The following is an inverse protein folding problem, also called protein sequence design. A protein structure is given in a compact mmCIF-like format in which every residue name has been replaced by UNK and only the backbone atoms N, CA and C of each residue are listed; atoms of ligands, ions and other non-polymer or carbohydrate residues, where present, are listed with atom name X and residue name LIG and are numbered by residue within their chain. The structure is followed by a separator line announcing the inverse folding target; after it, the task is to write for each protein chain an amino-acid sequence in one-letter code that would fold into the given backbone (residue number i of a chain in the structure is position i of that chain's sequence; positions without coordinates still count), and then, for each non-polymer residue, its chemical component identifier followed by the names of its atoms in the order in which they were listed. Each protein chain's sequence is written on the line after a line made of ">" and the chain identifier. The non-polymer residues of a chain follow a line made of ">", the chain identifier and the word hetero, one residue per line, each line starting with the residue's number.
data_IF_910416165258
#
_entry.id   IF_910416165258
#
_cell.length_a   1.000
_cell.length_b   1.000
_cell.length_c   1.000
_cell.angle_alpha   90.00
_cell.angle_beta   90.00
_cell.angle_gamma   90.00
#
_symmetry.space_group_name_H-M   'P 1'
#
loop_
_entity.id
_entity.type
_entity.pdbx_description
1 polymer ?
#
# COMPACT_ATOMS: atom_id res chain seq x y z
N UNK A 1 6.53 -36.19 57.20
CA UNK A 1 6.32 -35.09 56.63
C UNK A 1 5.68 -35.34 54.94
N UNK A 2 4.46 -35.87 54.69
CA UNK A 2 3.45 -35.85 53.69
C UNK A 2 3.49 -34.71 52.49
N UNK A 3 4.36 -34.81 51.53
CA UNK A 3 4.17 -33.96 50.43
C UNK A 3 2.78 -34.86 49.86
N UNK A 4 1.61 -33.51 49.74
CA UNK A 4 0.38 -33.57 49.03
C UNK A 4 0.67 -33.23 47.90
N UNK A 5 0.98 -34.15 46.64
CA UNK A 5 1.41 -33.40 45.66
C UNK A 5 -0.36 -33.66 44.72
N UNK A 6 -1.47 -32.99 44.52
CA UNK A 6 -2.59 -32.72 43.87
C UNK A 6 -2.25 -32.35 42.42
N UNK A 7 -3.22 -32.26 41.59
CA UNK A 7 -2.80 -31.92 40.30
C UNK A 7 -2.98 -30.54 40.17
N UNK A 8 -2.28 -29.77 40.26
CA UNK A 8 -2.42 -28.48 40.46
C UNK A 8 -2.67 -27.63 38.76
N UNK A 9 -4.01 -27.78 38.49
CA UNK A 9 -4.41 -27.54 37.64
C UNK A 9 -4.68 -25.84 37.20
N UNK A 10 -3.52 -25.48 37.30
CA UNK A 10 -3.61 -23.83 36.82
C UNK A 10 -4.28 -23.63 36.06
N UNK A 11 -5.24 -22.87 35.62
CA UNK A 11 -6.22 -21.89 34.74
C UNK A 11 -5.05 -21.46 33.88
N UNK A 12 -4.84 -21.48 32.65
CA UNK A 12 -4.43 -20.71 31.28
C UNK A 12 -5.34 -19.78 31.12
N UNK A 13 -4.64 -18.74 31.37
CA UNK A 13 -5.54 -17.45 30.78
C UNK A 13 -6.00 -17.64 29.70
N UNK A 14 -7.20 -17.89 29.04
CA UNK A 14 -8.14 -18.06 27.55
C UNK A 14 -7.28 -17.13 27.10
N UNK A 15 -6.86 -17.34 25.58
CA UNK A 15 -8.42 -17.62 24.99
C UNK A 15 -8.26 -16.45 24.06
N UNK A 16 -7.36 -15.28 24.14
CA UNK A 16 -8.11 -14.17 23.16
C UNK A 16 -7.35 -14.55 21.82
N UNK A 17 -8.54 -14.72 20.91
CA UNK A 17 -8.76 -15.27 19.45
C UNK A 17 -7.34 -14.07 18.60
N UNK A 18 -6.18 -14.61 18.31
CA UNK A 18 -5.54 -13.69 18.17
C UNK A 18 -5.40 -13.60 16.42
N UNK A 19 -6.59 -12.95 16.11
CA UNK A 19 -6.86 -12.74 14.52
C UNK A 19 -7.43 -11.48 14.15
N UNK A 20 -8.35 -10.73 14.39
CA UNK A 20 -8.40 -9.40 13.84
C UNK A 20 -7.46 -8.15 14.40
N UNK A 21 -7.36 -8.03 15.98
CA UNK A 21 -5.92 -6.83 15.78
C UNK A 21 -4.84 -7.01 14.98
N UNK A 22 -4.78 -7.67 14.56
CA UNK A 22 -3.33 -8.53 13.60
C UNK A 22 -3.74 -7.57 12.08
N UNK A 23 -4.83 -7.85 11.67
CA UNK A 23 -5.30 -7.83 10.33
C UNK A 23 -5.80 -6.51 10.38
N UNK A 24 -6.32 -5.87 11.61
CA UNK A 24 -6.72 -3.87 11.76
C UNK A 24 -5.24 -3.23 11.28
N UNK A 25 -4.19 -4.08 11.36
CA UNK A 25 -2.84 -3.27 12.52
C UNK A 25 -2.14 -2.99 10.68
N UNK A 26 -2.50 -4.56 10.13
CA UNK A 26 -1.59 -4.52 8.49
C UNK A 26 -3.03 -4.08 7.44
N UNK A 27 -3.69 -4.11 7.58
CA UNK A 27 -4.98 -2.99 6.80
C UNK A 27 -4.61 -1.42 6.98
N UNK A 28 -4.08 -0.89 7.93
CA UNK A 28 -3.58 0.37 8.17
C UNK A 28 -2.54 0.46 7.81
N UNK A 29 -1.22 -0.38 7.48
CA UNK A 29 -0.06 -0.40 7.08
C UNK A 29 -0.49 -0.55 5.34
N UNK A 30 -1.20 -0.99 4.76
CA UNK A 30 -1.87 -0.95 3.24
C UNK A 30 -1.61 0.15 2.72
N UNK A 31 -2.82 1.03 3.59
CA UNK A 31 -3.38 2.19 3.74
C UNK A 31 -2.48 3.68 3.64
N UNK A 32 -0.90 3.47 4.89
CA UNK A 32 -0.18 4.39 5.00
C UNK A 32 0.33 4.03 3.43
N UNK A 33 1.16 3.04 2.89
CA UNK A 33 1.89 2.35 2.04
C UNK A 33 0.96 2.88 0.41
N UNK A 34 -0.41 2.71 1.00
CA UNK A 34 -0.86 3.35 -0.70
C UNK A 34 -0.29 5.48 -0.98
N UNK A 35 -1.09 5.48 0.02
CA UNK A 35 -0.78 7.00 0.35
C UNK A 35 0.31 7.38 0.50
N UNK A 36 1.72 7.14 0.74
CA UNK A 36 2.80 7.21 0.59
C UNK A 36 3.35 7.11 -0.96
N UNK A 37 2.88 6.31 -1.47
CA UNK A 37 3.30 5.61 -2.95
C UNK A 37 3.11 6.58 -3.63
N UNK A 38 1.57 7.08 -3.63
CA UNK A 38 1.19 8.36 -4.07
C UNK A 38 2.00 9.79 -4.06
N UNK A 39 2.29 10.24 -2.66
CA UNK A 39 2.89 10.87 -2.46
C UNK A 39 4.29 11.14 -2.97
N UNK A 40 4.84 10.07 -2.89
CA UNK A 40 6.24 9.83 -4.00
C UNK A 40 5.87 9.88 -5.32
N UNK A 41 4.90 9.14 -5.96
CA UNK A 41 4.40 9.82 -7.02
C UNK A 41 4.81 11.15 -7.75
N UNK A 42 4.07 11.90 -6.86
CA UNK A 42 3.55 13.49 -7.17
C UNK A 42 5.08 13.98 -7.07
N UNK A 43 6.07 13.76 -5.97
CA UNK A 43 6.69 14.02 -5.46
C UNK A 43 8.31 14.02 -6.72
N UNK A 44 8.84 13.04 -7.18
CA UNK A 44 8.88 12.33 -8.33
C UNK A 44 8.71 13.12 -9.94
N UNK A 45 7.50 13.33 -9.65
CA UNK A 45 6.77 14.31 -10.72
C UNK A 45 6.84 15.58 -10.87
N UNK A 46 6.90 16.12 -9.59
CA UNK A 46 7.38 17.52 -9.12
C UNK A 46 8.46 18.09 -9.88
N UNK A 47 9.45 17.05 -9.45
CA UNK A 47 11.10 16.99 -9.32
C UNK A 47 11.71 16.69 -10.97
N UNK A 48 10.82 16.10 -12.00
CA UNK A 48 10.64 15.73 -13.10
C UNK A 48 10.41 17.36 -14.05
N UNK A 49 9.13 17.76 -13.66
CA UNK A 49 8.33 19.18 -14.20
C UNK A 49 10.43 20.42 -13.84
N UNK A 50 10.83 20.53 -12.83
CA UNK A 50 11.48 21.26 -12.47
C UNK A 50 12.89 21.19 -12.74
N UNK A 51 13.47 19.81 -13.53
CA UNK A 51 14.57 19.52 -14.23
C UNK A 51 14.40 20.04 -15.79
N UNK A 52 12.91 19.46 -16.06
CA UNK A 52 12.67 20.03 -17.54
C UNK A 52 12.57 21.80 -17.71
N UNK A 53 12.00 22.16 -17.03
CA UNK A 53 12.46 23.44 -17.05
C UNK A 53 13.66 24.15 -16.75
N UNK A 54 14.64 23.51 -16.06
CA UNK A 54 15.85 23.91 -16.00
C UNK A 54 16.50 23.81 -17.52
N UNK A 55 16.08 22.41 -18.02
CA UNK A 55 16.90 22.13 -19.54
C UNK A 55 16.23 22.94 -20.59
N UNK A 56 14.93 23.60 -20.43
CA UNK A 56 14.29 24.48 -21.49
C UNK A 56 14.79 25.59 -21.15
N UNK A 57 15.27 26.37 -20.08
CA UNK A 57 16.02 27.47 -19.87
C UNK A 57 17.56 27.70 -20.41
N UNK A 58 17.95 26.38 -20.27
CA UNK A 58 19.66 26.35 -20.19
C UNK A 58 19.19 26.05 -22.35
N UNK A 59 18.25 25.57 -22.93
CA UNK A 59 17.27 25.11 -24.33
C UNK A 59 17.77 26.25 -24.87
N UNK A 60 17.73 27.76 -24.75
CA UNK A 60 16.68 28.76 -25.59
C UNK A 60 18.15 29.11 -26.71
N UNK A 61 19.99 29.03 -25.69
CA UNK A 61 20.97 29.02 -26.74
C UNK A 61 21.23 28.31 -27.54
N UNK A 62 20.98 27.13 -27.53
CA UNK A 62 21.10 26.30 -28.19
C UNK A 62 20.18 25.61 -29.20
N UNK A 63 19.14 25.42 -28.87
CA UNK A 63 18.36 25.35 -29.72
C UNK A 63 18.27 25.34 -31.74
N UNK A 64 18.83 26.83 -32.00
CA UNK A 64 19.38 27.09 -33.13
C UNK A 64 20.03 26.12 -34.13
N UNK A 65 20.65 25.13 -33.32
CA UNK A 65 21.70 24.22 -34.15
C UNK A 65 21.82 22.73 -34.04
N UNK A 66 21.22 22.52 -33.07
CA UNK A 66 20.49 21.13 -32.76
C UNK A 66 18.88 20.72 -32.21
N UNK A 67 17.78 21.73 -32.81
CA UNK A 67 16.41 21.22 -32.41
C UNK A 67 15.95 20.15 -32.11
N UNK A 68 16.28 19.31 -33.63
CA UNK A 68 15.28 18.05 -33.20
C UNK A 68 15.22 16.92 -32.60
N UNK A 69 17.18 17.10 -32.35
CA UNK A 69 17.38 15.94 -31.46
C UNK A 69 17.16 15.97 -29.92
N UNK A 70 17.05 17.29 -29.74
CA UNK A 70 16.56 17.93 -28.16
C UNK A 70 14.40 17.91 -28.01
N UNK A 71 14.26 18.03 -28.90
CA UNK A 71 13.08 17.84 -29.33
C UNK A 71 12.40 16.53 -28.96
N UNK A 72 13.14 15.39 -30.11
CA UNK A 72 13.11 14.13 -29.92
C UNK A 72 13.30 13.70 -28.40
N UNK A 73 14.09 14.46 -28.13
CA UNK A 73 15.21 13.70 -26.00
C UNK A 73 13.91 14.04 -25.32
N UNK A 74 13.61 15.45 -25.61
CA UNK A 74 12.32 15.87 -24.56
C UNK A 74 11.02 15.29 -24.52
N UNK A 75 10.21 14.78 -25.93
CA UNK A 75 9.14 14.02 -26.28
C UNK A 75 9.41 12.49 -25.47
N UNK A 76 10.48 12.39 -25.75
CA UNK A 76 10.97 10.89 -25.06
C UNK A 76 10.88 10.65 -23.80
N UNK A 77 11.31 11.77 -22.98
CA UNK A 77 11.59 12.15 -21.23
C UNK A 77 9.88 12.24 -20.95
N UNK A 78 9.22 13.12 -21.49
CA UNK A 78 7.52 12.96 -20.96
C UNK A 78 6.92 12.17 -21.18
N UNK A 79 7.08 11.18 -22.25
CA UNK A 79 6.26 9.59 -22.40
C UNK A 79 6.85 8.94 -20.63
N UNK A 80 8.11 8.62 -20.55
CA UNK A 80 8.64 7.75 -19.84
C UNK A 80 8.29 8.40 -18.35
N UNK A 81 8.27 9.66 -17.92
CA UNK A 81 7.78 10.11 -17.21
C UNK A 81 6.03 10.04 -16.65
N UNK A 82 5.66 9.82 -17.90
CA UNK A 82 4.49 9.68 -17.75
C UNK A 82 3.70 8.48 -17.01
N UNK A 83 4.92 7.22 -18.07
CA UNK A 83 4.71 5.82 -17.36
C UNK A 83 5.31 5.64 -16.00
N UNK A 84 6.19 6.79 -15.64
CA UNK A 84 6.85 6.10 -14.54
C UNK A 84 5.82 6.42 -13.32
N UNK A 85 4.85 7.62 -13.69
CA UNK A 85 4.04 8.18 -12.97
C UNK A 85 2.45 7.01 -12.72
N UNK A 86 2.35 6.09 -14.11
CA UNK A 86 0.99 5.42 -14.12
C UNK A 86 1.23 4.54 -13.26
N UNK A 87 2.69 3.52 -13.89
CA UNK A 87 3.05 2.24 -12.81
C UNK A 87 2.98 2.82 -11.47
N UNK A 88 3.60 3.80 -10.81
CA UNK A 88 3.43 4.27 -9.37
C UNK A 88 1.88 4.09 -9.12
N UNK A 89 0.98 4.77 -9.79
CA UNK A 89 -0.53 5.10 -9.51
C UNK A 89 -0.89 3.72 -9.52
N UNK A 90 -0.51 2.65 -10.31
CA UNK A 90 -1.13 1.40 -10.67
C UNK A 90 -0.34 0.57 -9.28
N UNK A 91 0.77 0.79 -9.02
CA UNK A 91 1.35 0.26 -7.75
C UNK A 91 0.08 0.69 -7.05
N UNK A 92 -0.04 1.73 -6.41
CA UNK A 92 -0.87 2.18 -5.16
C UNK A 92 -2.43 2.27 -5.16
N UNK A 93 -2.68 1.49 -6.36
CA UNK A 93 -3.97 0.58 -6.67
C UNK A 93 -4.01 -0.46 -6.69
N UNK A 94 -3.57 -1.14 -7.00
CA UNK A 94 -2.90 -2.59 -6.16
C UNK A 94 -3.47 -3.05 -4.76
N UNK A 95 -2.76 -2.04 -4.62
CA UNK A 95 -2.76 -1.74 -3.06
C UNK A 95 -3.75 -2.01 -2.60
N UNK A 96 -4.50 -0.58 -2.59
CA UNK A 96 -6.07 -0.69 -2.17
C UNK A 96 -6.83 -1.81 -2.54
N UNK A 97 -6.82 -1.92 -3.81
CA UNK A 97 -7.52 -3.34 -4.41
C UNK A 97 -7.56 -4.95 -3.34
N UNK A 98 -6.23 -4.90 -3.02
CA UNK A 98 -6.33 -6.25 -2.04
C UNK A 98 -6.39 -5.52 -0.93
N UNK A 99 -6.21 -4.19 -0.18
CA UNK A 99 -7.38 -3.96 0.61
C UNK A 99 -8.67 -3.97 1.10
N UNK A 100 -9.31 -3.77 -0.22
CA UNK A 100 -10.78 -3.55 -0.22
C UNK A 100 -11.56 -5.38 -0.01
N UNK A 101 -10.72 -6.08 -0.74
CA UNK A 101 -10.70 -7.82 -0.88
C UNK A 101 -10.43 -8.27 0.78
N UNK A 102 -9.47 -7.88 0.99
CA UNK A 102 -9.63 -8.53 2.52
C UNK A 102 -10.66 -7.85 3.44
N UNK A 103 -10.97 -6.70 3.55
CA UNK A 103 -12.01 -6.21 4.18
C UNK A 103 -13.82 -6.99 3.49
N UNK A 104 -13.57 -7.29 2.61
CA UNK A 104 -14.83 -8.22 2.07
C UNK A 104 -14.88 -9.63 2.81
N UNK A 105 -13.95 -10.09 2.36
CA UNK A 105 -13.00 -11.36 3.39
C UNK A 105 -13.54 -11.70 4.91
N UNK A 106 -13.12 -10.45 5.57
CA UNK A 106 -13.34 -10.10 6.92
C UNK A 106 -14.43 -10.64 7.65
N UNK A 107 -15.90 -9.42 6.37
CA UNK A 107 -17.20 -8.91 6.54
C UNK A 107 -17.72 -10.26 6.79
N UNK A 108 -17.43 -11.19 5.46
CA UNK A 108 -17.99 -12.52 5.13
C UNK A 108 -17.77 -13.71 6.15
N UNK A 109 -16.36 -13.72 6.77
CA UNK A 109 -15.97 -14.57 7.43
C UNK A 109 -16.60 -14.49 9.47
N UNK A 110 -17.05 -12.76 9.88
CA UNK A 110 -17.79 -12.45 10.56
C UNK A 110 -19.01 -12.80 10.86
N UNK A 111 -19.64 -13.00 9.45
CA UNK A 111 -21.02 -13.55 9.30
C UNK A 111 -21.12 -14.30 9.61
N UNK A 112 -20.33 -15.53 8.87
CA UNK A 112 -19.87 -17.28 9.20
C UNK A 112 -19.69 -17.47 10.91
N UNK A 113 -19.22 -16.66 11.28
CA UNK A 113 -18.71 -17.26 12.50
C UNK A 113 -19.87 -17.06 13.44
N UNK A 114 -20.76 -15.49 13.16
CA UNK A 114 -21.84 -15.34 14.07
C UNK A 114 -23.17 -15.98 13.77
N UNK A 115 -22.85 -16.65 12.68
CA UNK A 115 -24.32 -17.42 12.27
C UNK A 115 -23.77 -18.60 12.97
N UNK A 116 -22.79 -19.26 12.80
CA UNK A 116 -22.06 -20.49 13.46
C UNK A 116 -22.69 -20.25 14.78
N UNK A 117 -22.09 -19.42 16.01
CA UNK A 117 -22.61 -18.79 17.27
C UNK A 117 -23.94 -19.47 17.61
N UNK A 118 -24.44 -18.81 16.87
CA UNK A 118 -26.12 -18.76 16.80
C UNK A 118 -26.50 -20.13 16.87
N UNK A 119 -26.29 -21.40 16.25
CA UNK A 119 -26.40 -22.22 15.91
C UNK A 119 -25.90 -23.09 17.24
N UNK A 120 -25.08 -22.97 17.79
CA UNK A 120 -24.83 -23.68 19.00
C UNK A 120 -25.89 -23.57 20.15
N UNK A 121 -26.66 -24.54 20.05
CA UNK A 121 -27.62 -24.62 21.49
C UNK A 121 -26.15 -24.84 23.03
N UNK A 122 -26.67 -24.59 24.56
CA UNK A 122 -26.18 -24.36 25.94
C UNK A 122 -26.34 -26.01 26.43
#
# INVERSE_FOLDING_TARGET
>A
MGLRTGPQTTPYPGGGAPGGSRLNTDLGAMVSAQQYVHDVADLIYGEIQRLMSTIDGLSSNWRSSSASAYNTAMDNWNTQATELKNALYNIGDGLAQSHQTYNEMEEDNRLGITQAAAGLPY
#
